data_IF_259519117995
#
_entry.id   IF_259519117995
#
_cell.length_a   1.000
_cell.length_b   1.000
_cell.length_c   1.000
_cell.angle_alpha   90.00
_cell.angle_beta   90.00
_cell.angle_gamma   90.00
#
_symmetry.space_group_name_H-M   'P 1'
#
loop_
_entity.id
_entity.type
_entity.pdbx_description
1 polymer ?
#
# COMPACT_ATOMS: atom_id res chain seq x y z
N UNK A 1 20.62 -11.27 1.23
CA UNK A 1 19.53 -11.79 1.59
C UNK A 1 20.13 -13.42 1.06
N UNK A 2 20.42 -13.89 2.33
CA UNK A 2 20.55 -15.79 2.30
C UNK A 2 19.04 -16.33 1.83
N UNK A 3 18.95 -16.85 0.74
CA UNK A 3 17.76 -17.69 0.42
C UNK A 3 17.48 -18.69 1.25
N UNK A 4 16.55 -18.97 2.10
CA UNK A 4 16.37 -20.13 2.63
C UNK A 4 14.95 -20.34 1.99
N UNK A 5 14.98 -21.73 2.30
CA UNK A 5 13.16 -22.27 1.73
C UNK A 5 12.20 -21.59 2.39
N UNK A 6 11.87 -20.65 3.74
CA UNK A 6 11.12 -20.45 4.50
C UNK A 6 10.95 -19.14 4.14
N UNK A 7 11.85 -18.14 3.39
CA UNK A 7 12.19 -16.96 2.61
C UNK A 7 11.39 -17.10 1.52
N UNK A 8 11.13 -18.04 0.73
CA UNK A 8 11.10 -18.34 -0.59
C UNK A 8 9.64 -19.02 -0.23
N UNK A 9 9.21 -19.67 0.43
CA UNK A 9 7.94 -19.96 0.90
C UNK A 9 7.01 -18.43 0.60
N UNK A 10 7.81 -17.76 2.24
CA UNK A 10 6.72 -16.77 1.99
C UNK A 10 6.32 -15.35 1.15
N UNK A 11 7.54 -15.45 0.26
CA UNK A 11 7.31 -14.48 -0.99
C UNK A 11 6.22 -14.92 -2.09
N UNK A 12 6.58 -16.57 -1.93
CA UNK A 12 5.54 -17.11 -3.29
C UNK A 12 4.43 -17.25 -2.51
N UNK A 13 3.88 -17.38 -1.57
CA UNK A 13 2.45 -17.28 -0.81
C UNK A 13 2.07 -16.14 -0.90
N UNK A 14 2.78 -15.42 -0.86
CA UNK A 14 2.06 -14.00 -0.39
C UNK A 14 2.05 -13.11 -2.10
N UNK A 15 2.73 -13.55 -2.56
CA UNK A 15 2.47 -13.44 -3.99
C UNK A 15 1.36 -13.95 -5.46
N UNK A 16 1.06 -15.36 -4.77
CA UNK A 16 0.00 -16.37 -4.99
C UNK A 16 -1.19 -15.56 -4.31
N UNK A 17 -1.24 -15.05 -3.28
CA UNK A 17 -2.57 -14.29 -2.50
C UNK A 17 -2.73 -13.17 -3.04
N UNK A 18 -1.63 -12.48 -3.57
CA UNK A 18 -2.04 -11.15 -4.06
C UNK A 18 -3.13 -11.35 -5.70
N UNK A 19 -2.42 -12.41 -6.28
CA UNK A 19 -2.85 -12.82 -7.67
C UNK A 19 -4.26 -13.53 -7.64
N UNK A 20 -4.81 -14.57 -6.52
CA UNK A 20 -5.62 -14.82 -6.28
C UNK A 20 -6.72 -13.55 -5.63
N UNK A 21 -6.63 -12.49 -5.28
CA UNK A 21 -7.26 -11.88 -4.62
C UNK A 21 -7.52 -10.75 -5.81
N UNK A 22 -6.59 -10.50 -6.79
CA UNK A 22 -6.70 -9.46 -7.77
C UNK A 22 -8.50 -10.17 -8.55
N UNK A 23 -8.51 -11.51 -8.64
CA UNK A 23 -10.05 -11.88 -9.71
C UNK A 23 -10.50 -11.29 -8.70
N UNK A 24 -10.99 -10.62 -7.73
CA UNK A 24 -11.96 -10.50 -6.64
C UNK A 24 -12.27 -8.61 -6.64
N UNK A 25 -13.30 -8.22 -7.72
CA UNK A 25 -13.46 -6.57 -7.95
C UNK A 25 -14.40 -5.75 -6.71
N UNK A 26 -13.95 -5.13 -6.13
CA UNK A 26 -14.53 -4.34 -5.11
C UNK A 26 -14.94 -3.00 -5.45
N UNK A 27 -14.30 -2.41 -6.10
CA UNK A 27 -14.81 -0.97 -6.94
C UNK A 27 -14.49 -0.66 -8.33
N UNK A 28 -15.11 0.28 -8.35
CA UNK A 28 -15.12 0.63 -10.11
C UNK A 28 -13.49 2.02 -9.82
N UNK A 29 -12.81 2.15 -10.51
CA UNK A 29 -11.86 3.05 -10.90
C UNK A 29 -12.54 4.44 -11.69
N UNK A 30 -12.97 5.51 -10.74
CA UNK A 30 -13.81 6.66 -11.51
C UNK A 30 -11.98 7.48 -12.41
N UNK A 31 -12.78 7.66 -13.99
CA UNK A 31 -11.81 7.98 -14.83
C UNK A 31 -10.78 7.25 -15.74
N UNK A 32 -11.44 5.54 -15.58
CA UNK A 32 -10.72 4.41 -16.27
C UNK A 32 -11.71 3.69 -16.10
N UNK A 33 -11.69 2.36 -17.34
CA UNK A 33 -12.43 1.52 -17.69
C UNK A 33 -11.98 0.23 -17.37
N UNK A 34 -11.44 0.73 -15.38
CA UNK A 34 -10.69 -0.33 -14.86
C UNK A 34 -11.57 -0.24 -13.44
N UNK A 35 -11.31 -1.63 -12.70
CA UNK A 35 -11.58 -1.90 -11.37
C UNK A 35 -10.56 -2.05 -10.34
N UNK A 36 -10.70 -1.81 -9.21
CA UNK A 36 -9.70 -1.86 -7.98
C UNK A 36 -10.51 -3.30 -7.15
N UNK A 37 -9.45 -4.22 -7.18
CA UNK A 37 -9.70 -5.45 -6.48
C UNK A 37 -9.10 -5.57 -5.03
N UNK A 38 -9.60 -6.82 -4.58
CA UNK A 38 -9.84 -7.57 -3.13
C UNK A 38 -7.78 -7.39 -2.60
N UNK A 39 -7.36 -7.46 -3.79
CA UNK A 39 -5.60 -7.54 -3.49
C UNK A 39 -5.26 -6.33 -2.31
N UNK A 40 -6.15 -4.89 -2.59
CA UNK A 40 -5.50 -3.97 -1.77
C UNK A 40 -5.32 -4.13 -0.27
N UNK A 41 -6.19 -5.44 0.02
CA UNK A 41 -6.00 -5.75 1.26
C UNK A 41 -4.72 -6.35 1.77
N UNK A 42 -4.53 -7.17 0.78
CA UNK A 42 -2.80 -7.91 0.77
C UNK A 42 -1.71 -7.34 0.89
N UNK A 43 -1.28 -6.05 0.17
CA UNK A 43 -0.58 -5.02 0.04
C UNK A 43 -0.06 -4.47 1.53
N UNK A 44 -0.93 -3.97 2.71
CA UNK A 44 -0.37 -3.89 3.91
C UNK A 44 -0.23 -5.08 4.71
N UNK A 45 -1.02 -6.03 4.40
CA UNK A 45 -0.45 -7.50 4.93
C UNK A 45 0.41 -7.89 4.43
N UNK A 46 1.28 -8.02 3.75
CA UNK A 46 2.64 -7.88 2.96
C UNK A 46 3.80 -7.02 3.74
N UNK A 47 3.35 -5.91 4.27
CA UNK A 47 4.03 -4.84 4.73
C UNK A 47 4.14 -5.25 5.90
N UNK A 48 3.34 -6.05 6.66
CA UNK A 48 3.59 -6.25 8.36
C UNK A 48 3.94 -7.26 8.53
N UNK A 49 4.02 -7.87 7.60
CA UNK A 49 4.02 -9.69 7.97
C UNK A 49 5.92 -10.14 6.89
N UNK A 50 6.24 -9.35 6.37
CA UNK A 50 7.47 -9.93 5.57
C UNK A 50 8.21 -8.54 6.13
N UNK A 51 9.52 -8.87 5.91
CA UNK A 51 10.70 -7.56 5.97
C UNK A 51 10.73 -7.03 4.54
N UNK A 52 11.12 -6.25 4.36
CA UNK A 52 11.46 -5.27 3.37
C UNK A 52 11.89 -5.83 2.22
N UNK A 53 12.41 -6.78 1.73
CA UNK A 53 13.22 -7.20 0.88
C UNK A 53 12.15 -8.25 0.35
N UNK A 54 11.75 -9.11 1.52
CA UNK A 54 10.34 -10.00 0.75
C UNK A 54 9.21 -9.28 0.72
N UNK A 55 8.71 -8.45 1.23
CA UNK A 55 8.00 -7.13 0.59
C UNK A 55 7.80 -6.73 -0.97
N UNK A 56 9.27 -6.45 -0.91
CA UNK A 56 9.34 -5.86 -2.22
C UNK A 56 9.23 -7.08 -3.46
N UNK A 57 9.51 -8.08 -3.16
CA UNK A 57 9.78 -9.13 -3.96
C UNK A 57 8.02 -10.05 -4.25
N UNK A 58 7.51 -10.22 -3.09
CA UNK A 58 5.84 -10.99 -3.05
C UNK A 58 5.26 -9.65 -3.71
N UNK A 59 5.34 -8.79 -3.74
CA UNK A 59 4.65 -7.44 -4.11
C UNK A 59 4.78 -7.60 -5.80
N UNK A 60 6.11 -7.56 -5.81
CA UNK A 60 6.32 -7.30 -7.49
C UNK A 60 6.07 -8.62 -7.96
N UNK A 61 5.77 -9.46 -7.99
CA UNK A 61 6.20 -10.76 -8.14
C UNK A 61 4.90 -10.71 -8.44
N UNK A 62 3.39 -10.89 -7.57
CA UNK A 62 2.35 -10.89 -7.72
C UNK A 62 1.85 -9.88 -8.69
N UNK A 63 2.07 -8.69 -8.71
CA UNK A 63 1.60 -7.07 -9.43
C UNK A 63 1.97 -7.64 -10.65
N UNK A 64 2.80 -7.94 -10.92
CA UNK A 64 3.70 -9.00 -12.47
C UNK A 64 2.79 -9.68 -12.90
N UNK A 65 2.58 -10.89 -12.65
CA UNK A 65 1.63 -11.82 -12.61
C UNK A 65 0.51 -11.52 -12.95
N UNK A 66 -0.08 -10.51 -11.86
CA UNK A 66 -1.69 -9.99 -12.09
C UNK A 66 -1.88 -9.18 -13.21
N UNK A 67 -0.83 -8.32 -13.45
CA UNK A 67 -0.80 -7.63 -14.72
C UNK A 67 -1.33 -8.43 -16.15
N UNK A 68 -1.14 -9.46 -16.58
CA UNK A 68 -1.32 -10.47 -17.42
C UNK A 68 -2.41 -11.37 -17.01
N UNK A 69 -2.64 -11.93 -15.55
CA UNK A 69 -3.89 -12.66 -14.91
C UNK A 69 -4.91 -12.10 -15.07
N UNK A 70 -5.05 -10.50 -14.59
CA UNK A 70 -6.37 -9.73 -14.07
C UNK A 70 -6.08 -8.58 -14.95
N UNK A 71 -5.92 -8.65 -16.66
CA UNK A 71 -5.66 -6.96 -16.95
C UNK A 71 -6.90 -5.75 -16.62
N UNK A 72 -8.32 -6.15 -16.06
CA UNK A 72 -8.84 -5.18 -16.07
C UNK A 72 -8.69 -4.53 -14.67
N UNK A 73 -7.76 -4.92 -13.85
CA UNK A 73 -6.97 -3.83 -12.66
C UNK A 73 -6.02 -3.11 -13.19
N UNK A 74 -5.47 -3.11 -14.54
CA UNK A 74 -4.07 -2.57 -14.78
C UNK A 74 -4.70 -0.98 -15.14
N UNK A 75 -5.01 -0.83 -14.12
CA UNK A 75 -5.59 1.31 -14.61
C UNK A 75 -4.37 1.78 -15.21
N UNK A 76 -2.62 2.10 -15.10
CA UNK A 76 -2.38 2.75 -15.87
C UNK A 76 -1.41 1.85 -16.54
N UNK A 77 -1.62 0.39 -16.49
CA UNK A 77 -0.94 -0.62 -18.16
C UNK A 77 0.59 -0.73 -16.71
N UNK A 78 1.66 -0.62 -17.26
CA UNK A 78 2.46 -1.73 -16.41
C UNK A 78 2.74 -0.93 -15.35
N UNK A 79 2.33 0.14 -15.46
CA UNK A 79 2.86 1.21 -13.98
C UNK A 79 2.05 0.84 -13.37
N UNK A 80 0.89 -0.20 -13.16
CA UNK A 80 0.20 -0.64 -12.28
C UNK A 80 1.16 -1.58 -11.16
N UNK A 81 1.98 -2.39 -11.59
CA UNK A 81 2.87 -2.87 -10.86
C UNK A 81 3.62 -2.14 -9.41
N UNK A 82 3.60 -0.57 -10.16
CA UNK A 82 4.52 0.24 -8.78
C UNK A 82 3.81 0.17 -7.56
N UNK A 83 2.28 0.08 -7.85
CA UNK A 83 1.41 0.68 -6.93
C UNK A 83 1.50 -0.59 -5.32
N UNK A 84 1.63 -1.68 -5.62
CA UNK A 84 1.51 -2.76 -4.34
C UNK A 84 2.63 -2.75 -4.16
N UNK A 85 4.04 -2.69 -5.20
CA UNK A 85 5.18 -2.40 -4.77
C UNK A 85 5.65 -1.23 -3.84
N UNK A 86 5.16 -0.52 -3.99
CA UNK A 86 5.56 0.72 -3.12
C UNK A 86 4.96 0.98 -2.08
N UNK A 87 4.10 0.47 -1.83
CA UNK A 87 2.82 0.88 -0.81
C UNK A 87 3.20 -0.50 0.21
N UNK A 88 3.55 -1.73 0.01
CA UNK A 88 4.09 -2.86 0.82
C UNK A 88 5.66 -2.79 0.93
N UNK A 89 6.78 -2.07 0.44
CA UNK A 89 7.79 -1.84 0.27
C UNK A 89 8.00 -0.37 1.79
N UNK A 90 7.48 0.52 1.12
CA UNK A 90 7.72 1.65 2.56
C UNK A 90 6.85 1.04 4.11
N UNK A 91 5.70 0.67 3.61
CA UNK A 91 4.80 0.27 4.38
C UNK A 91 5.49 -0.95 5.27
N UNK A 92 6.48 -2.06 4.60
CA UNK A 92 7.22 -2.84 5.72
C UNK A 92 8.83 -2.08 6.32
N UNK A 93 9.24 -1.03 5.66
CA UNK A 93 10.55 -0.52 6.23
C UNK A 93 10.16 -0.13 6.83
N UNK A 94 9.01 1.25 7.39
CA UNK A 94 8.39 1.73 8.01
C UNK A 94 7.96 1.22 9.60
N UNK A 95 7.60 -0.44 9.14
CA UNK A 95 6.89 -1.26 10.50
C UNK A 95 7.86 -1.44 10.80
N UNK A 96 8.95 -2.29 10.38
CA UNK A 96 10.31 -3.11 10.69
C UNK A 96 11.37 -2.63 11.29
N UNK A 97 10.98 -0.92 10.33
CA UNK A 97 12.48 -0.04 10.99
C UNK A 97 11.93 1.51 11.54
N UNK A 98 10.95 1.57 12.41
CA UNK A 98 10.31 2.94 12.81
C UNK A 98 10.67 4.17 12.76
N UNK A 99 12.30 4.24 13.24
CA UNK A 99 13.10 5.37 12.58
C UNK A 99 13.01 5.52 10.75
N UNK A 100 13.15 4.61 10.40
CA UNK A 100 13.05 4.73 8.41
C UNK A 100 11.60 4.76 7.86
N UNK A 101 10.88 5.07 8.96
CA UNK A 101 9.33 5.78 8.87
C UNK A 101 9.25 7.06 8.09
N UNK A 102 10.48 7.77 8.55
CA UNK A 102 10.79 8.89 7.58
C UNK A 102 10.95 9.42 5.98
N UNK A 103 11.08 7.87 5.63
CA UNK A 103 11.06 7.82 3.66
C UNK A 103 9.82 7.83 3.54
N UNK A 104 8.96 6.90 4.28
CA UNK A 104 7.29 6.75 3.77
C UNK A 104 7.00 8.51 4.17
N UNK A 105 7.42 8.83 4.93
CA UNK A 105 7.07 10.34 5.17
C UNK A 105 7.26 11.33 4.32
N UNK A 106 8.43 11.34 3.98
CA UNK A 106 9.08 12.50 2.80
C UNK A 106 8.46 11.99 1.59
N UNK A 107 8.07 10.60 0.75
CA UNK A 107 7.44 9.94 -0.15
C UNK A 107 6.35 10.38 0.15
N UNK A 108 5.41 10.42 1.23
CA UNK A 108 4.39 11.27 0.77
C UNK A 108 3.90 12.61 0.95
N UNK A 109 5.05 13.60 1.75
CA UNK A 109 4.78 14.72 1.20
C UNK A 109 5.06 14.86 0.21
N UNK A 110 6.15 14.68 -0.51
CA UNK A 110 6.56 14.93 -1.90
C UNK A 110 5.47 15.13 -3.08
N UNK A 111 4.80 13.49 -2.97
CA UNK A 111 3.69 13.35 -3.60
C UNK A 111 2.32 14.53 -3.53
N UNK A 112 2.52 14.62 -2.23
CA UNK A 112 1.04 15.57 -1.54
C UNK A 112 1.47 17.35 -2.34
N UNK A 113 2.84 17.72 -2.02
CA UNK A 113 3.22 18.82 -2.60
C UNK A 113 3.05 18.68 -4.40
N UNK A 114 3.32 17.60 -4.74
CA UNK A 114 3.67 17.67 -6.26
C UNK A 114 1.92 17.84 -6.99
N UNK A 115 1.18 17.12 -5.85
CA UNK A 115 -0.14 17.20 -6.16
C UNK A 115 -1.37 18.62 -6.14
N UNK A 116 -0.84 19.36 -5.18
CA UNK A 116 -0.83 20.41 -4.45
C UNK A 116 -0.47 21.58 -5.96
N UNK A 117 0.62 21.37 -6.40
CA UNK A 117 0.98 22.24 -7.52
C UNK A 117 0.38 21.81 -8.71
N UNK A 118 -0.07 21.05 -8.91
CA UNK A 118 -0.60 20.12 -10.38
C UNK A 118 -2.53 20.55 -10.21
N UNK A 119 -2.90 20.73 -8.66
CA UNK A 119 -4.59 20.59 -8.82
C UNK A 119 -5.03 21.14 -7.63
N UNK A 120 -4.51 22.66 -7.85
CA UNK A 120 -4.78 23.61 -6.85
C UNK A 120 -6.27 23.71 -6.24
N UNK A 121 -7.27 23.09 -7.16
CA UNK A 121 -8.71 23.30 -7.21
C UNK A 121 -9.44 22.24 -6.14
N UNK A 122 -8.10 20.85 -5.92
CA UNK A 122 -9.01 20.08 -4.88
C UNK A 122 -7.95 19.45 -4.30
N UNK A 123 -7.61 20.61 -3.22
CA UNK A 123 -6.79 20.20 -2.24
C UNK A 123 -6.69 18.66 -0.96
N UNK A 124 -7.88 18.84 -1.21
CA UNK A 124 -8.73 17.89 -0.22
C UNK A 124 -8.48 16.68 -0.06
N UNK A 125 -7.90 16.27 -1.49
CA UNK A 125 -7.33 14.83 -1.47
C UNK A 125 -6.11 14.72 -0.88
N UNK A 126 -5.08 15.60 -0.72
CA UNK A 126 -4.12 15.35 -0.05
C UNK A 126 -4.30 14.95 1.72
N UNK A 127 -5.63 15.14 2.32
CA UNK A 127 -5.45 14.86 3.49
C UNK A 127 -5.04 14.04 3.71
N UNK A 128 -5.44 12.41 3.72
CA UNK A 128 -5.22 11.12 4.28
C UNK A 128 -3.46 11.36 3.74
N UNK A 129 -2.65 11.38 2.52
CA UNK A 129 -1.13 11.81 2.66
C UNK A 129 -0.69 12.41 3.55
N UNK A 130 -0.94 13.48 4.39
CA UNK A 130 -0.51 14.24 5.03
C UNK A 130 -0.84 13.38 6.23
N UNK A 131 -1.65 12.90 6.77
CA UNK A 131 -2.15 11.82 7.92
C UNK A 131 -1.14 11.00 8.13
N UNK A 132 -0.96 10.29 6.97
CA UNK A 132 -0.14 9.01 6.47
C UNK A 132 1.45 9.43 6.75
N UNK A 133 2.00 10.63 6.27
CA UNK A 133 3.28 11.04 6.64
C UNK A 133 3.61 11.29 7.95
N UNK A 134 2.32 12.33 8.65
CA UNK A 134 2.55 12.56 10.23
C UNK A 134 2.61 11.49 11.15
N UNK A 135 2.00 10.09 10.84
CA UNK A 135 1.24 9.45 10.97
C UNK A 135 2.94 8.52 11.03
N UNK A 136 3.68 7.88 9.86
CA UNK A 136 5.09 7.29 9.36
C UNK A 136 5.80 7.79 9.93
N UNK A 137 6.34 9.33 10.11
CA UNK A 137 7.52 10.14 10.68
C UNK A 137 7.26 10.14 12.49
N UNK A 138 5.90 10.48 12.90
CA UNK A 138 6.13 10.80 13.98
C UNK A 138 5.92 9.35 14.84
N UNK A 139 5.61 8.05 14.80
CA UNK A 139 5.54 6.75 15.47
C UNK A 139 7.16 6.93 14.90
N UNK A 140 7.82 6.64 13.86
CA UNK A 140 9.02 6.49 14.05
C UNK A 140 10.07 6.95 14.37
N UNK A 141 10.04 8.49 14.94
CA UNK A 141 10.97 9.11 15.53
C UNK A 141 10.73 8.99 17.35
N UNK A 142 9.20 8.80 17.74
CA UNK A 142 9.13 8.43 19.24
C UNK A 142 9.30 7.40 19.77
N UNK A 143 9.07 6.36 18.67
CA UNK A 143 9.36 4.79 19.24
C UNK A 143 8.72 4.49 20.48
N UNK A 144 7.30 5.14 20.67
CA UNK A 144 6.98 4.78 22.11
C UNK A 144 5.90 3.70 21.85
N UNK A 145 5.36 3.16 20.98
CA UNK A 145 4.35 2.52 20.75
C UNK A 145 4.78 0.75 20.57
N UNK A 146 4.06 -0.26 21.32
CA UNK A 146 4.45 -1.59 21.36
C UNK A 146 3.84 -2.16 19.67
N UNK A 147 4.80 -3.07 18.87
CA UNK A 147 4.18 -3.95 18.00
C UNK A 147 3.09 -4.01 17.55
N UNK A 148 2.15 -4.27 18.42
CA UNK A 148 0.31 -4.41 17.67
C UNK A 148 -0.19 -3.45 17.90
N UNK A 149 0.38 -2.21 18.65
CA UNK A 149 -0.35 -0.85 18.14
C UNK A 149 0.38 -0.32 16.75
N UNK A 150 1.14 -0.96 16.48
CA UNK A 150 2.35 -0.07 15.37
C UNK A 150 1.36 -0.69 13.85
N UNK A 151 0.62 -2.06 14.42
CA UNK A 151 0.26 -2.96 12.72
C UNK A 151 -1.17 -1.83 12.33
N UNK A 152 -2.22 -1.27 12.66
CA UNK A 152 -2.90 -0.51 12.12
C UNK A 152 -2.71 0.71 11.41
N UNK A 153 -1.81 1.32 12.04
CA UNK A 153 -0.72 2.47 12.10
C UNK A 153 0.04 2.14 10.61
N UNK A 154 0.86 1.25 10.50
CA UNK A 154 1.81 1.43 9.21
C UNK A 154 0.85 0.53 8.01
N UNK A 155 -0.57 -0.40 8.87
CA UNK A 155 -0.99 -1.06 7.47
C UNK A 155 -1.41 0.43 6.87
N UNK A 156 -2.12 1.61 7.45
CA UNK A 156 -2.64 3.14 6.91
C UNK A 156 -1.58 3.12 5.97
N UNK A 157 -0.53 3.57 6.71
CA UNK A 157 0.76 4.11 6.00
C UNK A 157 1.25 3.25 4.53
N UNK A 158 0.58 1.70 4.42
CA UNK A 158 1.27 1.53 3.57
C UNK A 158 0.31 1.55 2.22
N UNK A 159 -1.48 1.42 2.72
CA UNK A 159 -2.12 1.66 1.71
C UNK A 159 -2.54 2.63 0.92
N UNK A 160 -1.98 4.15 2.14
CA UNK A 160 -1.71 5.44 1.52
C UNK A 160 -0.33 5.66 0.52
N UNK A 161 0.66 4.78 1.00
CA UNK A 161 1.86 5.32 -0.39
C UNK A 161 1.05 4.45 -1.54
N UNK A 162 0.70 3.28 -1.90
CA UNK A 162 0.20 2.66 -2.65
C UNK A 162 -0.59 3.36 -3.18
N UNK A 163 -1.76 4.55 -2.50
CA UNK A 163 -2.31 5.58 -3.38
C UNK A 163 -1.76 6.84 -3.39
N UNK A 164 -0.80 6.99 -3.25
CA UNK A 164 0.26 8.14 -3.50
C UNK A 164 1.04 7.74 -4.91
N UNK A 165 0.99 6.43 -5.05
CA UNK A 165 1.93 5.94 -6.40
C UNK A 165 0.75 6.53 -7.80
N UNK A 166 -0.71 5.27 -7.02
CA UNK A 166 -1.74 6.20 -7.62
C UNK A 166 -1.92 7.30 -7.86
N UNK A 167 -2.20 8.13 -7.25
CA UNK A 167 -2.27 9.42 -7.68
C UNK A 167 -0.66 9.89 -8.30
N UNK A 168 0.09 9.53 -8.50
CA UNK A 168 1.06 10.47 -9.89
C UNK A 168 0.45 9.61 -10.89
N UNK A 169 0.40 8.23 -10.72
CA UNK A 169 -0.39 7.76 -12.43
C UNK A 169 -1.73 8.28 -12.82
N UNK A 170 -2.57 8.74 -11.71
CA UNK A 170 -3.60 9.42 -12.37
C UNK A 170 -3.56 11.20 -12.72
N UNK A 171 -2.31 12.08 -12.58
CA UNK A 171 -2.03 12.86 -12.77
C UNK A 171 -1.38 13.25 -13.95
N UNK A 172 -0.34 12.48 -14.08
CA UNK A 172 0.72 12.36 -14.99
C UNK A 172 0.94 11.29 -16.00
N UNK A 173 0.05 10.40 -15.99
CA UNK A 173 -0.36 9.26 -17.46
C UNK A 173 -1.31 9.49 -17.40
N UNK A 174 -2.49 10.02 -16.66
CA UNK A 174 -3.91 9.68 -17.38
C UNK A 174 -4.38 11.41 -17.44
N UNK A 175 -3.57 12.32 -16.94
CA UNK A 175 -4.27 13.78 -16.62
C UNK A 175 -5.21 13.58 -16.50
N UNK A 176 -6.22 13.47 -15.33
CA UNK A 176 -7.17 13.48 -14.72
C UNK A 176 -7.35 14.92 -15.01
N UNK A 177 -8.63 15.41 -14.77
CA UNK A 177 -9.00 17.03 -14.30
C UNK A 177 -9.59 16.72 -12.88
N UNK A 178 -10.09 17.54 -12.03
CA UNK A 178 -9.58 17.98 -10.63
C UNK A 178 -11.22 17.44 -10.32
N UNK A 179 -12.18 17.81 -11.04
CA UNK A 179 -13.36 16.83 -10.89
C UNK A 179 -13.26 15.45 -10.82
N UNK A 180 -13.01 14.41 -11.42
CA UNK A 180 -12.81 12.68 -11.39
C UNK A 180 -11.88 12.89 -9.75
N UNK A 181 -11.04 14.09 -9.27
CA UNK A 181 -10.54 13.70 -7.84
C UNK A 181 -11.52 13.89 -6.59
N UNK A 182 -12.52 15.08 -7.26
CA UNK A 182 -13.64 15.83 -6.33
C UNK A 182 -14.71 13.94 -6.12
N UNK A 183 -14.76 14.05 -6.91
CA UNK A 183 -16.10 12.62 -6.99
C UNK A 183 -15.19 11.25 -6.85
N UNK A 184 -14.33 11.11 -7.06
CA UNK A 184 -13.46 9.64 -6.52
C UNK A 184 -13.23 9.61 -5.20
N UNK A 185 -13.00 11.25 -4.49
CA UNK A 185 -12.63 11.26 -2.58
C UNK A 185 -13.72 10.17 -1.72
N UNK A 186 -14.78 10.44 -2.26
CA UNK A 186 -15.54 9.18 -0.48
C UNK A 186 -15.19 8.18 -1.28
N UNK A 187 -14.87 7.23 -2.36
CA UNK A 187 -14.41 6.20 -2.95
C UNK A 187 -13.49 5.62 -2.37
N UNK A 188 -12.37 6.85 -2.52
CA UNK A 188 -11.20 6.14 -2.31
C UNK A 188 -10.56 6.15 -0.84
N UNK A 189 -11.46 6.99 -0.21
CA UNK A 189 -11.57 6.64 1.62
C UNK A 189 -12.25 5.18 1.71
N UNK A 190 -12.84 5.52 1.67
CA UNK A 190 -14.08 3.98 1.70
C UNK A 190 -13.16 2.83 1.05
N UNK A 191 -12.31 2.72 -0.08
CA UNK A 191 -11.03 1.50 -0.42
C UNK A 191 -10.04 1.93 0.87
N UNK A 192 -9.23 2.62 1.04
CA UNK A 192 -8.18 2.76 1.91
C UNK A 192 -8.70 2.48 3.57
N UNK A 193 -9.99 2.59 3.89
CA UNK A 193 -10.29 2.16 4.83
C UNK A 193 -10.25 0.48 4.78
N UNK A 194 -11.05 0.15 3.83
CA UNK A 194 -10.79 -1.44 3.89
C UNK A 194 -9.33 -1.91 3.82
N UNK A 195 -8.58 -1.63 2.75
CA UNK A 195 -7.41 -2.14 2.74
C UNK A 195 -6.67 -2.12 3.95
N UNK A 196 -6.66 -0.64 4.83
CA UNK A 196 -6.46 -0.51 5.89
C UNK A 196 -7.02 -1.41 7.17
N UNK A 197 -8.28 -1.91 7.30
CA UNK A 197 -8.62 -2.72 8.27
C UNK A 197 -8.85 -3.65 8.30
N UNK A 198 -8.61 -4.31 7.29
CA UNK A 198 -8.53 -6.00 5.97
C UNK A 198 -7.51 -6.26 6.26
N UNK A 199 -6.33 -5.62 6.01
CA UNK A 199 -4.85 -5.85 6.28
C UNK A 199 -4.52 -5.79 7.77
N UNK A 200 -4.94 -5.17 8.24
CA UNK A 200 -4.68 -4.88 9.89
C UNK A 200 -5.80 -6.38 10.27
N UNK A 201 -6.52 -6.92 10.07
CA UNK A 201 -7.26 -8.03 10.83
C UNK A 201 -6.35 -9.35 10.19
N UNK A 202 -5.94 -9.37 9.25
CA UNK A 202 -5.41 -10.53 8.61
C UNK A 202 -3.96 -10.16 9.20
N UNK A 203 -2.86 -9.84 9.29
CA UNK A 203 -1.83 -9.25 9.95
C UNK A 203 -1.12 -9.43 11.57
N UNK A 204 -3.01 -9.00 12.14
CA UNK A 204 -2.90 -9.11 13.35
C UNK A 204 -3.44 -10.55 14.46
N UNK A 205 -3.99 -11.49 13.05
CA UNK A 205 -4.24 -12.60 13.76
C UNK A 205 -3.14 -13.92 13.18
N UNK A 206 -2.29 -13.68 11.54
CA UNK A 206 -0.82 -13.86 11.52
C UNK A 206 -0.04 -13.88 12.81
N UNK A 207 -0.15 -12.90 13.46
CA UNK A 207 0.95 -12.58 14.35
C UNK A 207 0.55 -13.08 15.53
N UNK A 208 -0.67 -13.13 15.85
CA UNK A 208 -0.71 -13.84 16.92
C UNK A 208 -0.80 -15.32 17.50
N UNK A 209 -0.68 -15.91 16.02
CA UNK A 209 -0.95 -17.59 15.89
C UNK A 209 0.77 -18.10 15.32
N UNK A 210 1.47 -17.18 14.39
CA UNK A 210 2.49 -17.31 14.29
C UNK A 210 3.57 -17.01 14.56
N UNK A 211 4.00 -16.30 16.38
CA UNK A 211 4.75 -15.86 16.71
C UNK A 211 6.10 -16.33 16.53
N UNK A 212 6.51 -17.99 16.10
CA UNK A 212 8.04 -18.10 15.79
C UNK A 212 8.49 -17.95 14.46
N UNK A 213 7.33 -17.76 13.53
CA UNK A 213 7.87 -17.65 12.09
C UNK A 213 7.97 -16.59 11.56
N UNK A 214 7.37 -15.61 12.25
CA UNK A 214 7.18 -14.10 11.82
C UNK A 214 7.94 -13.49 13.08
N UNK A 215 9.37 -12.38 12.14
CA UNK A 215 10.36 -11.42 12.67
C UNK A 215 9.58 -10.38 13.54
N UNK A 216 9.02 -10.82 14.96
CA UNK A 216 8.53 -10.37 16.05
C UNK A 216 9.98 -10.16 17.06
N UNK A 217 10.87 -9.64 17.25
CA UNK A 217 11.50 -9.05 18.67
C UNK A 217 11.41 -7.92 18.68
#
# INVERSE_FOLDING_TARGET
>A
MKLNSLTVAKVSIFAALYVATSFVPISIFIGASSMLTLNLIITPTIAILLTPLEAFAASLLGAVISLYAAPFQAIFGPYTILLPVVGATLGSIAYHKPKAGIVASIYLGLVSCSYFFMRPEFPYWITPHIIGAVMAGGVGLTNTLSHKKRIPIYAFVSTICEQATMLIGAVFILSLPWVVFATAFPLMLYERFIGTIGGTIIAYSLCLKYKEILPYD
#
